data_IF_759768541184
#
_entry.id   IF_759768541184
#
_cell.length_a   1.000
_cell.length_b   1.000
_cell.length_c   1.000
_cell.angle_alpha   90.00
_cell.angle_beta   90.00
_cell.angle_gamma   90.00
#
_symmetry.space_group_name_H-M   'P 1'
#
loop_
_entity.id
_entity.type
_entity.pdbx_description
1 polymer ?
#
# COMPACT_ATOMS: atom_id res chain seq x y z
N UNK A 1 31.83 2.05 -10.10
CA UNK A 1 30.80 1.54 -9.47
C UNK A 1 29.65 2.75 -7.98
N UNK A 2 28.83 2.92 -8.45
CA UNK A 2 28.04 3.37 -8.16
C UNK A 2 26.53 2.56 -8.03
N UNK A 3 26.24 2.19 -7.08
CA UNK A 3 25.10 1.14 -6.18
C UNK A 3 24.48 1.94 -6.10
N UNK A 4 23.46 2.44 -7.02
CA UNK A 4 22.08 2.60 -6.49
C UNK A 4 21.31 1.93 -5.84
N UNK A 5 21.65 1.79 -4.57
CA UNK A 5 20.54 0.75 -4.19
C UNK A 5 19.40 1.95 -3.31
N UNK A 6 18.49 2.12 -4.37
CA UNK A 6 17.40 2.64 -4.02
C UNK A 6 16.64 1.31 -3.24
N UNK A 7 16.22 2.17 -1.60
CA UNK A 7 15.56 0.69 -1.37
C UNK A 7 13.93 0.41 -2.46
N UNK A 8 14.36 -1.09 -2.57
CA UNK A 8 12.47 -1.38 -3.41
C UNK A 8 11.79 -0.77 -2.77
N UNK A 9 10.78 -0.53 -3.77
CA UNK A 9 9.20 0.32 -2.68
C UNK A 9 8.54 -0.43 -2.36
N UNK A 10 8.20 -0.84 -0.75
CA UNK A 10 7.66 -2.04 -0.22
C UNK A 10 7.21 -2.39 -0.97
N UNK A 11 6.73 -3.84 -1.22
CA UNK A 11 5.34 -4.81 -1.77
C UNK A 11 4.61 -4.58 -0.55
N UNK A 12 3.87 -4.17 -0.52
CA UNK A 12 2.57 -4.02 0.95
C UNK A 12 1.23 -5.24 -0.08
N UNK A 13 1.87 -6.64 -0.04
CA UNK A 13 1.15 -7.52 -0.39
C UNK A 13 1.06 -8.18 0.31
N UNK A 14 -0.15 -9.33 0.95
CA UNK A 14 -0.32 -10.61 1.03
C UNK A 14 -0.88 -11.61 0.08
N UNK A 15 0.22 -12.72 -0.25
CA UNK A 15 -0.39 -13.58 -0.99
C UNK A 15 -1.06 -13.40 -2.14
N UNK A 16 -0.46 -11.93 -2.80
CA UNK A 16 -0.30 -11.29 -4.31
C UNK A 16 -1.71 -10.61 -4.11
N UNK A 17 -2.62 -10.50 -2.45
CA UNK A 17 -3.89 -9.88 -2.55
C UNK A 17 -3.23 -8.30 -2.05
N UNK A 18 -3.53 -7.43 -2.79
CA UNK A 18 -3.26 -6.13 -2.49
C UNK A 18 -4.05 -5.77 -0.79
N UNK A 19 -3.79 -5.24 0.08
CA UNK A 19 -3.69 -5.10 1.07
C UNK A 19 -5.45 -4.67 1.04
N UNK A 20 -5.52 -3.64 0.35
CA UNK A 20 -6.82 -2.80 0.06
C UNK A 20 -7.24 -1.66 0.64
N UNK A 21 -8.27 -1.40 1.00
CA UNK A 21 -8.92 -0.36 2.19
C UNK A 21 -8.35 -0.94 3.42
N UNK A 22 -8.05 -0.85 4.55
CA UNK A 22 -8.25 -0.99 6.09
C UNK A 22 -9.61 -1.81 6.29
N UNK A 23 -9.54 -2.83 7.02
CA UNK A 23 -11.27 -2.97 7.09
C UNK A 23 -11.33 -2.55 8.76
N UNK A 24 -12.52 -2.65 9.39
CA UNK A 24 -13.11 -1.85 10.52
C UNK A 24 -12.22 -2.65 11.66
N UNK A 25 -11.90 -4.06 11.75
CA UNK A 25 -10.82 -4.88 12.71
C UNK A 25 -9.86 -4.39 12.65
N UNK A 26 -9.37 -4.05 10.96
CA UNK A 26 -7.75 -3.45 11.07
C UNK A 26 -7.58 -2.25 12.26
N UNK A 27 -8.45 -1.50 11.96
CA UNK A 27 -8.94 -0.15 12.74
C UNK A 27 -9.17 -0.30 14.28
N UNK A 28 -9.95 -1.27 14.84
CA UNK A 28 -10.03 -1.55 15.87
C UNK A 28 -8.68 -1.79 16.19
N UNK A 29 -8.20 -2.62 15.72
CA UNK A 29 -6.48 -3.30 16.53
C UNK A 29 -5.56 -2.53 16.45
N UNK A 30 -5.95 -1.25 15.42
CA UNK A 30 -4.57 0.01 15.70
C UNK A 30 -5.91 0.70 16.93
N UNK A 31 -6.80 1.06 17.10
CA UNK A 31 -7.35 1.85 17.91
C UNK A 31 -6.67 1.32 19.46
N UNK A 32 -7.40 -0.03 19.82
CA UNK A 32 -6.34 -0.75 20.55
C UNK A 32 -4.77 -1.04 20.65
N UNK A 33 -4.10 -0.75 20.13
CA UNK A 33 -2.65 -0.57 20.43
C UNK A 33 -2.38 1.25 20.48
N UNK A 34 -3.22 2.10 20.21
CA UNK A 34 -2.86 3.28 20.33
C UNK A 34 -3.34 3.56 22.13
N UNK A 35 -4.35 2.95 22.52
CA UNK A 35 -4.31 2.96 24.09
C UNK A 35 -3.79 2.22 24.80
N UNK A 36 -2.87 1.30 24.48
CA UNK A 36 -1.27 0.58 24.72
C UNK A 36 -0.59 1.17 24.97
N UNK A 37 -0.42 2.38 23.82
CA UNK A 37 0.74 3.65 24.00
C UNK A 37 0.62 4.40 24.75
N UNK A 38 -1.15 4.73 24.85
CA UNK A 38 -1.13 5.53 25.69
C UNK A 38 -1.00 5.28 27.16
N UNK A 39 -0.92 3.87 27.68
CA UNK A 39 -0.80 3.60 28.96
C UNK A 39 -1.89 3.34 29.91
N UNK A 40 -2.91 3.07 28.93
CA UNK A 40 -4.48 2.94 28.71
C UNK A 40 -4.92 1.07 28.51
N UNK A 41 -5.91 0.59 29.31
CA UNK A 41 -6.50 -0.65 28.83
C UNK A 41 -6.58 -0.89 27.45
N UNK A 42 -5.63 -1.60 26.76
CA UNK A 42 -6.38 -1.85 25.15
C UNK A 42 -8.02 -1.93 25.00
N UNK A 43 -8.36 -2.53 26.30
CA UNK A 43 -10.10 -2.76 25.87
C UNK A 43 -10.99 -2.29 26.27
N UNK A 44 -10.02 -0.98 26.56
CA UNK A 44 -11.29 0.72 27.26
C UNK A 44 -10.64 1.84 26.06
N UNK A 45 -10.54 1.33 25.17
CA UNK A 45 -10.01 1.96 23.69
C UNK A 45 -11.43 3.68 23.73
N UNK A 46 -10.80 4.97 23.40
CA UNK A 46 -12.29 5.53 23.63
C UNK A 46 -12.43 6.02 21.63
N UNK A 47 -13.61 6.78 21.67
CA UNK A 47 -13.67 7.16 20.20
C UNK A 47 -12.61 7.96 19.70
N UNK A 48 -11.93 8.83 20.35
CA UNK A 48 -10.91 9.26 19.69
C UNK A 48 -9.63 8.66 19.34
N UNK A 49 -9.43 7.32 20.29
CA UNK A 49 -8.54 6.37 19.80
C UNK A 49 -9.06 5.64 18.00
N UNK A 50 -10.10 5.38 17.88
CA UNK A 50 -10.80 5.49 16.47
C UNK A 50 -10.53 6.02 15.92
N UNK A 51 -11.05 6.98 16.05
CA UNK A 51 -10.95 8.28 14.65
C UNK A 51 -9.14 8.65 14.49
N UNK A 52 -8.07 8.30 15.67
CA UNK A 52 -7.37 8.54 15.35
C UNK A 52 -6.74 7.53 14.33
N UNK A 53 -7.13 6.08 14.81
CA UNK A 53 -6.63 4.84 13.87
C UNK A 53 -7.12 5.12 12.60
N UNK A 54 -8.47 5.55 12.46
CA UNK A 54 -9.01 5.74 11.17
C UNK A 54 -8.27 6.76 9.90
N UNK A 55 -7.27 7.67 11.01
CA UNK A 55 -7.09 8.76 10.39
C UNK A 55 -5.53 8.47 9.94
N UNK A 56 -5.00 7.44 10.94
CA UNK A 56 -3.12 6.65 10.28
C UNK A 56 -3.96 5.91 9.19
N UNK A 57 -4.81 4.81 9.02
CA UNK A 57 -4.81 4.16 8.44
C UNK A 57 -5.12 4.42 7.54
N UNK A 58 -6.56 5.01 6.84
CA UNK A 58 -7.07 5.73 5.65
C UNK A 58 -6.72 7.05 5.45
N UNK A 59 -5.46 7.94 6.19
CA UNK A 59 -5.66 9.20 5.61
C UNK A 59 -6.10 10.47 6.53
N UNK A 60 -6.08 11.87 5.99
CA UNK A 60 -6.94 12.68 6.27
C UNK A 60 -8.32 12.52 5.05
N UNK A 61 -9.84 12.46 5.54
CA UNK A 61 -10.40 12.57 4.74
C UNK A 61 -10.77 14.12 3.76
N UNK A 62 -9.89 14.43 3.11
CA UNK A 62 -10.06 15.78 2.10
C UNK A 62 -11.59 15.48 1.71
N UNK A 63 -12.50 15.68 2.55
CA UNK A 63 -13.90 16.23 2.06
C UNK A 63 -14.14 17.06 1.36
N UNK A 64 -13.63 18.47 1.30
CA UNK A 64 -13.56 19.42 0.95
C UNK A 64 -13.06 19.39 -0.61
N UNK A 65 -14.45 20.05 -1.31
CA UNK A 65 -13.63 20.15 -2.33
C UNK A 65 -12.72 21.54 -2.64
N UNK A 66 -11.73 21.51 -3.37
CA UNK A 66 -11.07 22.62 -3.71
C UNK A 66 -11.75 23.88 -3.51
N UNK A 67 -11.45 24.82 -2.76
CA UNK A 67 -12.00 26.35 -2.72
C UNK A 67 -11.83 27.17 -4.86
N UNK A 68 -12.99 27.57 -4.40
CA UNK A 68 -12.83 28.03 -5.86
C UNK A 68 -12.60 29.58 -5.47
N UNK A 69 -11.29 29.23 -6.26
CA UNK A 69 -10.65 31.03 -6.43
C UNK A 69 -10.94 31.58 -7.72
N UNK A 70 -10.60 32.80 -7.95
CA UNK A 70 -10.81 33.49 -9.27
C UNK A 70 -9.85 32.65 -10.06
N UNK A 71 -8.70 31.71 -10.17
CA UNK A 71 -8.08 30.52 -11.29
C UNK A 71 -8.81 29.93 -11.52
N UNK A 72 -9.62 29.26 -10.68
CA UNK A 72 -10.43 28.15 -11.38
C UNK A 72 -12.14 28.47 -11.26
N UNK A 73 -12.08 29.45 -10.77
CA UNK A 73 -13.70 30.28 -11.04
C UNK A 73 -13.92 30.09 -12.66
N UNK A 74 -13.46 30.45 -13.91
CA UNK A 74 -13.59 30.57 -15.23
C UNK A 74 -13.18 29.25 -15.76
N UNK A 75 -13.88 28.24 -16.16
CA UNK A 75 -14.01 27.15 -16.26
C UNK A 75 -14.23 27.64 -18.22
N UNK A 76 -13.09 27.75 -18.62
CA UNK A 76 -13.25 28.11 -19.83
C UNK A 76 -13.20 27.24 -20.81
N UNK A 77 -14.18 26.91 -22.08
CA UNK A 77 -14.44 25.95 -22.76
C UNK A 77 -12.91 25.24 -23.25
N UNK A 78 -11.57 25.89 -22.77
CA UNK A 78 -10.53 26.06 -23.57
C UNK A 78 -9.72 24.39 -23.42
N UNK A 79 -10.68 23.01 -23.73
CA UNK A 79 -10.55 21.78 -24.08
C UNK A 79 -9.37 21.95 -25.27
N UNK A 80 -8.88 22.72 -25.84
CA UNK A 80 -7.91 22.76 -26.40
C UNK A 80 -6.70 22.85 -25.67
N UNK A 81 -5.94 22.24 -24.68
CA UNK A 81 -4.25 22.04 -24.14
C UNK A 81 -3.58 21.97 -25.43
N UNK A 82 -3.32 22.88 -26.31
CA UNK A 82 -1.95 22.46 -27.01
C UNK A 82 -1.23 22.59 -26.19
N UNK A 83 -0.25 20.88 -26.00
CA UNK A 83 0.58 20.87 -25.06
C UNK A 83 1.57 22.30 -25.66
N UNK A 84 2.08 23.10 -24.50
CA UNK A 84 3.08 24.00 -24.59
C UNK A 84 4.45 23.29 -24.65
N UNK A 85 4.76 22.31 -24.63
CA UNK A 85 6.17 21.50 -24.56
C UNK A 85 5.95 20.35 -24.85
N UNK A 86 6.54 19.31 -25.80
CA UNK A 86 6.24 17.97 -26.40
C UNK A 86 6.83 17.00 -25.16
N UNK A 87 6.94 17.43 -23.99
CA UNK A 87 7.01 16.47 -22.64
C UNK A 87 8.40 16.28 -23.08
N UNK A 88 8.96 15.83 -21.62
CA UNK A 88 10.12 14.92 -21.66
C UNK A 88 9.62 13.48 -21.63
N UNK A 89 10.17 12.91 -23.01
CA UNK A 89 9.93 11.41 -23.11
C UNK A 89 11.27 10.74 -22.49
N UNK A 90 10.57 10.57 -21.23
CA UNK A 90 12.01 9.49 -20.45
C UNK A 90 12.19 8.26 -21.50
N UNK A 91 13.08 7.85 -21.84
CA UNK A 91 13.63 7.19 -22.69
C UNK A 91 12.86 5.91 -22.13
N UNK A 92 12.15 5.14 -22.56
CA UNK A 92 11.28 4.02 -22.09
C UNK A 92 12.53 3.03 -21.66
N UNK A 93 12.97 2.46 -20.36
CA UNK A 93 13.55 1.51 -19.86
C UNK A 93 12.83 -0.04 -20.67
N UNK A 94 13.68 -0.93 -21.82
CA UNK A 94 13.69 -1.82 -21.96
C UNK A 94 13.05 -2.23 -23.48
N UNK A 95 13.13 -1.41 -24.49
CA UNK A 95 13.12 -1.62 -25.83
C UNK A 95 14.32 -2.09 -26.21
N UNK A 96 15.25 -2.24 -25.32
CA UNK A 96 16.86 -2.56 -26.06
C UNK A 96 17.48 -3.96 -25.17
N UNK A 97 16.17 -4.37 -24.29
CA UNK A 97 16.60 -5.26 -23.29
C UNK A 97 15.91 -6.60 -23.60
N UNK A 98 16.26 -7.72 -23.77
CA UNK A 98 15.69 -8.65 -24.08
C UNK A 98 15.29 -9.18 -22.93
N UNK A 99 14.96 -9.13 -21.54
CA UNK A 99 14.21 -9.47 -20.41
C UNK A 99 13.35 -8.04 -20.40
N UNK A 100 12.22 -8.41 -20.19
CA UNK A 100 10.94 -7.62 -20.21
C UNK A 100 10.39 -7.29 -18.66
N UNK A 101 10.33 -6.17 -18.15
CA UNK A 101 9.89 -6.12 -17.53
C UNK A 101 8.81 -6.70 -17.07
N UNK A 102 7.40 -7.32 -17.44
CA UNK A 102 6.92 -8.47 -16.92
C UNK A 102 7.69 -9.45 -17.17
N UNK A 103 8.50 -10.16 -17.61
CA UNK A 103 9.46 -11.11 -17.57
C UNK A 103 9.69 -11.52 -16.03
N UNK A 104 10.38 -10.03 -15.56
CA UNK A 104 10.51 -9.89 -14.22
C UNK A 104 9.15 -10.11 -13.03
N UNK A 105 8.23 -9.10 -13.58
CA UNK A 105 6.87 -9.57 -13.20
C UNK A 105 6.62 -11.01 -12.71
N UNK A 106 6.75 -11.68 -13.10
CA UNK A 106 6.26 -13.62 -13.93
C UNK A 106 6.96 -14.44 -12.64
N UNK A 107 8.20 -14.34 -12.52
CA UNK A 107 9.41 -14.90 -11.95
C UNK A 107 9.06 -14.18 -10.37
N UNK A 108 9.10 -12.94 -10.10
CA UNK A 108 8.92 -12.38 -8.90
C UNK A 108 7.67 -13.12 -8.29
N UNK A 109 6.24 -13.24 -8.94
CA UNK A 109 4.78 -13.80 -8.20
C UNK A 109 5.51 -15.06 -8.66
N UNK A 110 6.14 -16.22 -8.63
CA UNK A 110 6.63 -17.34 -9.08
C UNK A 110 7.38 -17.76 -7.55
N UNK A 111 8.21 -16.68 -7.21
CA UNK A 111 9.32 -16.88 -6.10
C UNK A 111 8.17 -16.68 -4.92
N UNK A 112 7.16 -15.50 -4.78
CA UNK A 112 6.41 -15.00 -3.60
C UNK A 112 5.45 -16.65 -3.20
N UNK A 113 4.12 -16.75 -4.37
CA UNK A 113 3.65 -18.15 -4.58
C UNK A 113 4.94 -19.38 -3.39
N UNK A 114 5.78 -19.72 -4.19
CA UNK A 114 6.35 -21.02 -3.37
C UNK A 114 6.98 -20.45 -2.22
N UNK A 115 7.25 -19.24 -1.81
CA UNK A 115 7.59 -18.84 -0.95
C UNK A 115 6.81 -19.07 0.52
N UNK A 116 5.80 -18.62 -0.14
CA UNK A 116 3.84 -18.76 1.11
C UNK A 116 3.51 -20.50 1.20
N UNK A 117 3.59 -21.18 0.18
CA UNK A 117 3.57 -22.81 -0.04
C UNK A 117 4.48 -23.50 1.06
N UNK A 118 5.49 -23.09 1.25
CA UNK A 118 6.80 -23.60 2.19
C UNK A 118 6.60 -22.98 3.48
N UNK A 119 5.66 -22.06 3.81
CA UNK A 119 5.36 -21.07 5.09
C UNK A 119 4.19 -21.92 5.52
N UNK A 120 3.33 -22.36 4.69
CA UNK A 120 1.83 -22.51 5.06
C UNK A 120 1.85 -24.42 5.54
N UNK A 121 3.25 -25.26 4.73
CA UNK A 121 3.36 -26.49 4.91
C UNK A 121 3.85 -26.20 6.51
N UNK A 122 4.99 -25.00 6.51
CA UNK A 122 5.88 -25.23 8.17
C UNK A 122 5.01 -25.10 9.19
N UNK A 123 3.85 -24.32 8.85
CA UNK A 123 2.71 -24.37 10.29
C UNK A 123 1.76 -25.37 10.26
N UNK A 124 1.63 -25.90 9.08
CA UNK A 124 0.65 -27.57 9.37
C UNK A 124 1.74 -28.28 9.89
N UNK A 125 2.71 -28.50 9.69
CA UNK A 125 3.83 -29.81 10.34
C UNK A 125 3.58 -29.08 12.00
N UNK A 126 3.25 -27.85 12.46
CA UNK A 126 3.94 -27.63 13.68
C UNK A 126 2.82 -27.59 14.58
N UNK A 127 1.33 -27.78 13.42
CA UNK A 127 0.12 -27.63 14.33
C UNK A 127 -0.27 -28.89 14.45
N UNK A 128 0.71 -29.91 13.41
CA UNK A 128 0.22 -31.39 13.53
C UNK A 128 0.83 -32.02 15.30
N UNK A 129 2.31 -31.68 15.03
CA UNK A 129 2.99 -31.87 16.14
C UNK A 129 2.38 -31.20 17.68
N UNK A 130 1.68 -29.77 17.61
CA UNK A 130 0.77 -29.55 18.75
C UNK A 130 -0.05 -30.49 19.63
N UNK A 131 -0.98 -30.88 18.13
CA UNK A 131 -1.93 -31.58 18.49
C UNK A 131 -2.23 -33.21 18.99
N UNK A 132 -0.90 -33.58 18.93
CA UNK A 132 -0.11 -35.35 19.57
C UNK A 132 0.10 -34.95 20.92
N UNK A 133 -0.02 -33.95 21.57
CA UNK A 133 0.38 -33.97 23.10
C UNK A 133 -1.41 -33.70 24.03
#
# INVERSE_FOLDING_TARGET
MNDYSQPRAGKISVHGNGLGAPSPADVEKRAREIAMIDERNPDDFTDADWRQACQELMGAENNTPPEETPDNADLTEEWNVVAGSKGHRIPRPGTEEEETVGEHLVIDGLEEATHDQMLEARREELEQEGEIT
#
